data_IF_026334391929
#
_entry.id   IF_026334391929
#
_cell.length_a   1.000
_cell.length_b   1.000
_cell.length_c   1.000
_cell.angle_alpha   90.00
_cell.angle_beta   90.00
_cell.angle_gamma   90.00
#
_symmetry.space_group_name_H-M   'P 1'
#
loop_
_entity.id
_entity.type
_entity.pdbx_description
1 polymer ?
#
# COMPACT_ATOMS: atom_id res chain seq x y z
N UNK A 1 4.83 -12.29 -17.82
CA UNK A 1 4.30 -11.84 -18.25
C UNK A 1 3.78 -10.25 -17.55
N UNK A 2 4.04 -9.06 -18.00
CA UNK A 2 3.51 -7.86 -16.68
C UNK A 2 2.30 -7.58 -17.24
N UNK A 3 1.10 -7.46 -16.27
CA UNK A 3 -0.14 -7.27 -16.40
C UNK A 3 -0.05 -5.94 -17.24
N UNK A 4 -1.16 -5.87 -18.63
CA UNK A 4 -1.36 -4.89 -19.15
C UNK A 4 -1.31 -3.49 -18.47
N UNK A 5 -2.55 -3.47 -17.51
CA UNK A 5 -2.48 -2.13 -17.02
C UNK A 5 -1.62 -1.44 -16.00
N UNK A 6 -0.80 -2.64 -15.69
CA UNK A 6 0.66 -2.13 -14.71
C UNK A 6 1.33 -1.53 -15.93
N UNK A 7 1.79 -2.04 -16.99
CA UNK A 7 2.55 -1.64 -18.51
C UNK A 7 2.27 -0.03 -18.39
N UNK A 8 0.61 0.05 -18.72
CA UNK A 8 0.40 1.25 -18.79
C UNK A 8 0.45 2.01 -17.33
N UNK A 9 0.36 1.87 -16.96
CA UNK A 9 0.86 3.02 -15.18
C UNK A 9 1.93 3.05 -15.76
N UNK A 10 3.06 2.23 -15.61
CA UNK A 10 5.01 2.14 -15.89
C UNK A 10 4.90 3.44 -16.92
N UNK A 11 4.35 3.24 -18.34
CA UNK A 11 4.23 4.58 -18.99
C UNK A 11 3.61 5.43 -18.88
N UNK A 12 2.90 5.31 -18.23
CA UNK A 12 2.17 6.89 -17.57
C UNK A 12 3.52 7.16 -16.70
N UNK A 13 3.97 6.55 -15.73
CA UNK A 13 4.53 7.12 -14.78
C UNK A 13 5.92 7.58 -14.81
N UNK A 14 6.52 6.90 -16.39
CA UNK A 14 7.86 7.35 -16.86
C UNK A 14 7.99 8.75 -17.86
N UNK A 15 6.74 8.79 -18.15
CA UNK A 15 6.20 9.60 -19.22
C UNK A 15 5.90 11.47 -18.33
N UNK A 16 5.95 11.02 -16.84
CA UNK A 16 5.61 12.15 -16.33
C UNK A 16 6.94 12.65 -15.55
N UNK A 17 7.97 11.53 -15.08
CA UNK A 17 8.63 11.63 -14.89
C UNK A 17 10.47 12.49 -15.66
N UNK A 18 10.09 12.39 -17.47
CA UNK A 18 10.85 12.80 -18.34
C UNK A 18 10.33 14.40 -18.24
N UNK A 19 9.05 14.50 -18.02
CA UNK A 19 8.63 16.03 -17.68
C UNK A 19 8.67 16.37 -16.41
N UNK A 20 9.51 15.85 -15.57
CA UNK A 20 9.51 16.64 -14.32
C UNK A 20 10.24 17.64 -13.94
N UNK A 21 9.88 18.75 -13.83
CA UNK A 21 10.74 19.96 -13.55
C UNK A 21 10.89 20.25 -12.24
N UNK A 22 12.41 19.96 -11.76
CA UNK A 22 12.28 20.24 -10.31
C UNK A 22 11.87 21.39 -9.99
N UNK A 23 11.53 21.90 -8.78
CA UNK A 23 11.74 22.95 -7.63
C UNK A 23 13.51 23.43 -7.29
N UNK A 24 13.60 24.60 -7.10
CA UNK A 24 14.73 24.94 -6.39
C UNK A 24 15.03 24.38 -5.26
N UNK A 25 15.35 23.57 -4.24
CA UNK A 25 15.70 23.21 -3.11
C UNK A 25 16.84 23.99 -2.74
N UNK A 26 17.07 25.03 -2.01
CA UNK A 26 18.35 25.70 -1.34
C UNK A 26 18.80 24.58 -1.11
N UNK A 27 18.95 23.55 -0.37
CA UNK A 27 19.57 22.30 0.50
C UNK A 27 20.25 21.39 -0.35
N UNK A 28 19.90 21.55 -1.58
CA UNK A 28 20.79 20.20 -3.22
C UNK A 28 21.44 21.70 -3.79
N UNK A 29 22.64 21.09 -4.48
CA UNK A 29 23.34 21.48 -5.29
C UNK A 29 22.83 21.77 -6.40
N UNK A 30 22.85 23.15 -7.36
CA UNK A 30 22.20 22.93 -8.31
C UNK A 30 21.98 21.70 -9.53
N UNK A 31 23.48 21.17 -9.90
CA UNK A 31 23.37 20.34 -10.62
C UNK A 31 23.15 18.54 -10.08
N UNK A 32 22.31 18.67 -9.00
CA UNK A 32 21.92 17.52 -8.36
C UNK A 32 20.60 17.64 -8.04
N UNK A 33 19.35 19.30 -8.62
CA UNK A 33 17.97 19.37 -8.54
C UNK A 33 17.01 18.21 -8.78
N UNK A 34 17.40 17.81 -9.98
CA UNK A 34 17.09 17.15 -11.23
C UNK A 34 16.71 15.94 -10.95
N UNK A 35 18.73 15.09 -10.71
CA UNK A 35 18.58 13.76 -10.17
C UNK A 35 17.88 13.53 -9.13
N UNK A 36 17.61 14.59 -7.99
CA UNK A 36 17.49 14.46 -6.97
C UNK A 36 15.63 14.57 -6.97
N UNK A 37 15.04 14.95 -7.70
CA UNK A 37 13.62 14.84 -7.84
C UNK A 37 12.51 14.13 -8.68
N UNK A 38 13.62 13.55 -9.62
CA UNK A 38 13.58 12.07 -10.12
C UNK A 38 13.78 11.44 -9.38
N UNK A 39 14.54 11.22 -8.56
CA UNK A 39 15.14 10.39 -7.44
C UNK A 39 13.57 10.17 -6.41
N UNK A 40 13.08 11.63 -5.67
CA UNK A 40 11.89 10.99 -4.93
C UNK A 40 10.52 10.87 -5.26
N UNK A 41 10.41 11.72 -6.80
CA UNK A 41 9.30 10.92 -7.09
C UNK A 41 9.01 9.70 -8.02
N UNK A 42 10.14 8.74 -8.29
CA UNK A 42 10.29 7.94 -8.53
C UNK A 42 10.21 6.66 -6.90
N UNK A 43 10.77 6.76 -6.07
CA UNK A 43 10.26 6.05 -4.68
C UNK A 43 8.72 5.77 -4.67
N UNK A 44 8.34 6.93 -4.75
CA UNK A 44 6.61 7.56 -4.46
C UNK A 44 5.80 6.54 -5.78
N UNK A 45 6.25 6.68 -6.60
CA UNK A 45 5.79 5.64 -8.04
C UNK A 45 5.86 4.76 -8.09
N UNK A 46 7.32 4.03 -7.43
CA UNK A 46 7.94 2.62 -7.09
C UNK A 46 6.37 1.86 -6.39
N UNK A 47 6.63 3.03 -5.17
CA UNK A 47 5.25 2.14 -3.81
C UNK A 47 4.00 2.12 -4.88
N UNK A 48 3.49 2.48 -5.25
CA UNK A 48 1.89 2.47 -6.29
C UNK A 48 1.92 1.89 -6.77
N UNK A 49 3.07 1.43 -7.85
CA UNK A 49 2.75 0.42 -9.01
C UNK A 49 3.02 -0.97 -7.95
N UNK A 50 3.77 -0.78 -6.87
CA UNK A 50 3.65 -2.16 -5.60
C UNK A 50 2.70 -2.68 -5.70
N UNK A 51 1.67 -1.32 -4.45
CA UNK A 51 0.22 -1.86 -4.36
C UNK A 51 -0.42 -2.57 -5.88
N UNK A 52 -0.51 -1.38 -6.93
CA UNK A 52 -1.61 -1.56 -7.86
C UNK A 52 -0.98 -3.00 -8.57
N UNK A 53 0.15 -3.59 -8.43
CA UNK A 53 0.55 -4.63 -9.27
C UNK A 53 0.30 -6.21 -7.88
N UNK A 54 0.30 -5.52 -6.41
CA UNK A 54 -0.56 -6.75 -5.92
C UNK A 54 -1.95 -6.70 -5.79
N UNK A 55 -2.81 -5.64 -5.93
CA UNK A 55 -4.08 -5.73 -6.24
C UNK A 55 -4.21 -6.36 -7.62
N UNK A 56 -3.61 -6.09 -8.80
CA UNK A 56 -4.29 -6.65 -10.00
C UNK A 56 -4.11 -8.21 -10.31
N UNK A 57 -2.65 -9.00 -9.19
CA UNK A 57 -2.29 -10.76 -9.23
C UNK A 57 -3.53 -10.88 -8.05
N UNK A 58 -4.35 -10.15 -7.38
CA UNK A 58 -5.18 -10.19 -6.60
C UNK A 58 -6.53 -10.63 -7.14
N UNK A 59 -6.81 -9.79 -8.07
CA UNK A 59 -8.19 -9.77 -8.72
C UNK A 59 -8.07 -10.14 -10.28
N UNK A 60 -7.36 -11.44 -10.17
CA UNK A 60 -6.89 -12.58 -11.02
C UNK A 60 -8.05 -13.60 -10.17
N UNK A 61 -8.22 -14.04 -9.18
CA UNK A 61 -8.48 -14.93 -8.27
C UNK A 61 -10.53 -13.84 -8.54
N UNK A 62 -11.25 -14.89 -8.75
CA UNK A 62 -12.56 -14.34 -8.90
C UNK A 62 -13.65 -14.45 -7.46
N UNK A 63 -13.19 -15.71 -6.48
CA UNK A 63 -13.55 -15.72 -5.42
C UNK A 63 -13.12 -14.41 -4.58
N UNK A 64 -12.32 -14.02 -5.15
CA UNK A 64 -11.94 -12.05 -4.27
C UNK A 64 -12.20 -10.67 -4.90
N UNK A 65 -13.12 -9.99 -3.83
CA UNK A 65 -13.19 -9.01 -3.74
C UNK A 65 -12.07 -8.03 -3.43
N UNK A 66 -11.57 -7.54 -4.55
CA UNK A 66 -10.32 -6.09 -4.48
C UNK A 66 -11.07 -4.58 -4.25
N UNK A 67 -10.45 -4.33 -3.18
CA UNK A 67 -10.50 -2.25 -3.12
C UNK A 67 -9.19 -1.39 -3.20
N UNK A 68 -8.80 -0.90 -3.69
CA UNK A 68 -8.13 -0.01 -3.41
C UNK A 68 -8.02 0.82 -3.06
N UNK A 69 -7.82 1.58 -1.70
CA UNK A 69 -8.04 3.08 -0.71
C UNK A 69 -9.38 2.98 -1.22
N UNK A 70 -10.13 2.07 -0.48
CA UNK A 70 -11.94 2.19 -0.08
C UNK A 70 -11.98 3.51 1.23
N UNK A 71 -12.95 3.80 0.83
CA UNK A 71 -13.24 5.19 1.96
C UNK A 71 -14.30 3.79 2.99
N UNK A 72 -13.42 3.61 4.58
CA UNK A 72 -14.02 3.29 5.77
C UNK A 72 -14.19 4.93 6.68
N UNK A 73 -15.48 4.00 7.47
CA UNK A 73 -15.70 5.00 8.15
C UNK A 73 -15.72 4.30 9.90
N UNK A 74 -14.54 4.89 10.50
CA UNK A 74 -14.69 4.04 12.03
C UNK A 74 -15.32 4.99 13.14
N UNK A 75 -16.10 4.52 13.19
CA UNK A 75 -17.10 4.81 14.01
C UNK A 75 -16.19 5.34 15.44
N UNK A 76 -16.88 6.28 16.24
CA UNK A 76 -16.39 6.63 17.62
C UNK A 76 -16.27 5.65 19.00
N UNK A 77 -16.92 4.58 18.66
CA UNK A 77 -17.12 3.52 19.69
C UNK A 77 -15.97 2.97 19.29
N UNK A 78 -15.45 2.44 18.24
CA UNK A 78 -14.31 2.11 17.79
C UNK A 78 -13.07 2.32 18.30
N UNK A 79 -13.01 3.57 18.30
CA UNK A 79 -12.02 4.66 18.89
C UNK A 79 -11.74 4.59 19.95
N UNK A 80 -12.84 4.71 20.83
CA UNK A 80 -12.84 5.12 22.46
C UNK A 80 -12.24 3.22 22.74
N UNK A 81 -12.95 2.15 22.47
CA UNK A 81 -12.53 0.76 22.46
C UNK A 81 -11.04 0.66 22.44
N UNK A 82 -10.54 1.03 21.40
CA UNK A 82 -9.02 1.18 21.14
C UNK A 82 -8.36 1.79 22.08
N UNK A 83 -8.82 3.05 22.23
CA UNK A 83 -8.01 4.25 23.26
C UNK A 83 -7.54 3.58 25.22
N UNK A 84 -9.46 3.13 25.46
CA UNK A 84 -9.30 2.78 26.54
C UNK A 84 -8.58 1.17 27.42
N UNK A 85 -7.46 0.86 26.01
CA UNK A 85 -6.73 -0.16 26.26
C UNK A 85 -7.03 -1.82 26.72
N UNK A 86 -7.68 -1.93 26.35
CA UNK A 86 -9.00 -3.38 26.37
C UNK A 86 -7.65 -4.48 25.83
N UNK A 87 -7.39 -5.07 26.76
CA UNK A 87 -5.99 -6.52 25.84
C UNK A 87 -6.52 -6.70 25.05
N UNK A 88 -5.59 -7.13 24.09
CA UNK A 88 -5.35 -7.70 22.60
C UNK A 88 -6.63 -8.55 22.87
N UNK A 89 -6.47 -9.52 23.42
CA UNK A 89 -7.55 -10.43 23.82
C UNK A 89 -9.06 -10.33 23.69
N UNK A 90 -9.25 -9.06 24.27
CA UNK A 90 -10.52 -8.29 24.62
C UNK A 90 -11.19 -7.78 23.11
N UNK A 91 -10.20 -7.28 22.17
CA UNK A 91 -10.06 -7.20 21.05
C UNK A 91 -10.27 -8.46 19.76
N UNK A 92 -10.27 -9.91 20.24
CA UNK A 92 -10.53 -11.00 19.94
C UNK A 92 -11.45 -11.16 20.02
N UNK A 93 -12.29 -11.29 18.79
CA UNK A 93 -14.17 -11.47 19.07
C UNK A 93 -15.31 -10.35 19.16
N UNK A 94 -14.55 -8.98 19.42
CA UNK A 94 -15.51 -7.93 20.02
C UNK A 94 -15.59 -7.56 18.49
N UNK A 95 -17.35 -7.63 17.51
CA UNK A 95 -17.60 -7.06 16.43
C UNK A 95 -18.64 -6.16 16.67
N UNK A 96 -17.69 -4.76 16.04
CA UNK A 96 -18.46 -3.30 16.52
C UNK A 96 -19.40 -3.24 14.78
N UNK A 97 -20.57 -2.54 15.38
CA UNK A 97 -21.47 -2.54 13.66
C UNK A 97 -20.51 -1.13 13.28
N UNK A 98 -20.59 -1.26 11.51
CA UNK A 98 -20.63 -0.62 10.93
C UNK A 98 -21.42 -0.07 10.18
N UNK A 99 -21.18 1.44 9.50
CA UNK A 99 -22.64 2.13 9.51
C UNK A 99 -21.74 3.67 8.54
N UNK A 100 -21.85 2.82 7.02
CA UNK A 100 -21.18 3.75 5.96
C UNK A 100 -22.02 5.36 6.39
N UNK A 101 -20.73 6.08 5.95
CA UNK A 101 -20.53 7.65 6.25
C UNK A 101 -20.37 7.84 8.33
N UNK A 102 -20.75 7.21 8.86
CA UNK A 102 -20.43 7.47 10.43
C UNK A 102 -19.17 7.45 10.89
N UNK A 103 -18.68 8.39 11.30
CA UNK A 103 -17.54 8.20 12.20
C UNK A 103 -16.20 9.25 10.97
N UNK A 104 -14.81 8.73 11.83
CA UNK A 104 -13.83 9.00 11.09
C UNK A 104 -13.39 8.57 9.56
N UNK A 105 -13.57 9.10 8.42
CA UNK A 105 -12.64 8.50 7.96
C UNK A 105 -11.32 8.00 7.42
N UNK A 106 -10.97 6.91 6.81
CA UNK A 106 -9.71 6.24 6.70
C UNK A 106 -9.84 5.44 5.58
N UNK A 107 -8.75 5.60 4.64
CA UNK A 107 -8.68 4.99 3.30
C UNK A 107 -6.82 3.82 3.34
N UNK A 108 -7.72 2.29 3.71
CA UNK A 108 -6.75 1.50 4.06
C UNK A 108 -5.74 1.49 2.73
N UNK A 109 -5.05 0.94 2.34
CA UNK A 109 -4.19 0.66 1.09
C UNK A 109 -4.88 -0.46 0.38
N UNK A 110 -5.64 -1.42 0.90
CA UNK A 110 -6.18 -2.42 0.25
C UNK A 110 -7.15 -3.42 1.37
N UNK A 111 -8.83 -3.64 0.61
CA UNK A 111 -9.06 -4.36 1.37
C UNK A 111 -9.50 -5.59 0.56
N UNK A 112 -9.66 -6.52 1.15
CA UNK A 112 -9.68 -7.95 0.36
C UNK A 112 -10.84 -8.99 0.74
N UNK A 113 -12.11 -9.37 0.43
CA UNK A 113 -12.85 -10.02 0.70
C UNK A 113 -12.74 -11.62 -0.18
N UNK A 114 -12.36 -12.83 0.70
CA UNK A 114 -12.59 -14.06 0.04
C UNK A 114 -13.81 -14.92 0.43
N UNK A 115 -14.84 -14.75 -0.71
CA UNK A 115 -16.56 -15.46 -0.82
C UNK A 115 -16.11 -16.72 0.07
N UNK A 116 -15.05 -17.44 -1.07
CA UNK A 116 -14.82 -19.01 -0.65
C UNK A 116 -14.41 -19.29 0.53
N UNK A 117 -13.59 -18.46 1.26
CA UNK A 117 -13.03 -18.68 2.59
C UNK A 117 -13.98 -18.32 3.83
N UNK A 118 -15.07 -16.99 2.95
CA UNK A 118 -15.26 -15.94 4.57
C UNK A 118 -14.64 -15.37 5.76
N UNK A 119 -13.50 -14.90 4.40
CA UNK A 119 -12.69 -13.82 5.57
C UNK A 119 -12.66 -12.42 4.21
N UNK A 120 -11.96 -11.62 5.77
CA UNK A 120 -11.66 -9.88 5.40
C UNK A 120 -10.61 -9.72 5.79
N UNK A 121 -9.60 -9.43 4.50
CA UNK A 121 -7.97 -8.94 5.13
C UNK A 121 -8.24 -6.91 4.75
N UNK A 122 -7.82 -6.31 5.76
CA UNK A 122 -7.66 -4.47 5.49
C UNK A 122 -6.27 -4.57 5.17
N UNK A 123 -5.33 -4.55 4.48
CA UNK A 123 -3.67 -4.40 4.60
C UNK A 123 -3.47 -2.77 4.31
N UNK A 124 -2.83 -2.21 4.95
CA UNK A 124 -1.65 -1.24 4.99
C UNK A 124 -0.52 -2.22 4.38
N UNK A 125 -0.04 -0.97 2.96
CA UNK A 125 0.72 -1.67 2.51
C UNK A 125 2.31 -0.96 2.16
N UNK A 126 3.48 -1.20 2.94
CA UNK A 126 4.71 -0.28 3.22
C UNK A 126 5.66 -1.20 2.42
N UNK A 127 6.55 -0.16 1.91
CA UNK A 127 7.64 -0.82 1.15
C UNK A 127 8.98 -1.03 2.35
N UNK A 128 9.14 -0.41 3.47
CA UNK A 128 9.32 -0.98 4.43
C UNK A 128 11.52 -1.23 4.35
N UNK A 129 11.91 0.36 3.65
CA UNK A 129 13.47 0.02 3.36
C UNK A 129 14.14 0.88 4.85
N UNK A 130 13.13 1.40 5.57
CA UNK A 130 13.46 2.11 6.52
C UNK A 130 12.42 2.21 8.00
N UNK A 131 13.33 2.50 9.24
CA UNK A 131 12.31 2.98 10.23
C UNK A 131 11.26 4.15 10.14
N UNK A 132 9.86 3.76 10.48
CA UNK A 132 8.58 4.68 10.19
C UNK A 132 9.08 5.86 11.20
N UNK A 133 8.33 6.87 10.74
CA UNK A 133 7.97 8.04 11.70
C UNK A 133 7.21 7.96 13.23
N UNK A 134 7.79 7.56 14.29
CA UNK A 134 7.45 7.19 15.42
C UNK A 134 5.58 7.42 15.55
N UNK A 135 5.34 8.85 14.86
CA UNK A 135 4.22 9.40 15.18
C UNK A 135 2.77 8.52 13.71
N UNK A 136 3.75 8.57 12.55
CA UNK A 136 2.75 7.60 11.84
C UNK A 136 2.19 6.52 12.22
N UNK A 137 3.61 5.75 13.01
CA UNK A 137 3.60 4.18 13.25
C UNK A 137 2.40 4.46 14.29
N UNK A 138 2.12 5.25 15.18
CA UNK A 138 0.65 5.16 16.26
C UNK A 138 -0.37 5.60 15.75
N UNK A 139 -0.72 6.08 14.54
CA UNK A 139 -2.03 6.26 13.42
C UNK A 139 -2.02 5.04 12.74
N UNK A 140 -1.59 4.41 12.73
CA UNK A 140 -1.49 2.98 11.84
C UNK A 140 -1.89 2.32 12.72
N UNK A 141 -0.95 2.12 13.47
CA UNK A 141 -1.43 0.96 14.93
C UNK A 141 -3.12 1.01 15.40
N UNK A 142 -3.45 2.21 15.14
CA UNK A 142 -4.93 2.56 16.20
C UNK A 142 -6.04 2.32 14.98
N UNK A 143 -5.45 3.25 13.79
CA UNK A 143 -6.67 2.80 12.31
C UNK A 143 -6.26 1.12 12.27
N UNK A 144 -5.39 0.19 12.32
CA UNK A 144 -6.13 -1.50 11.88
C UNK A 144 -6.07 -1.85 13.18
N UNK A 145 -6.25 -1.25 14.67
CA UNK A 145 -6.95 -1.84 15.15
C UNK A 145 -8.57 -1.73 15.17
N UNK A 146 -8.80 -0.61 15.04
CA UNK A 146 -10.29 -0.03 14.48
C UNK A 146 -10.85 -1.25 13.37
N UNK A 147 -10.05 -0.75 12.08
CA UNK A 147 -10.36 -1.66 10.85
C UNK A 147 -10.84 -3.43 11.43
N UNK A 148 -9.75 -3.35 12.45
CA UNK A 148 -10.37 -5.40 12.72
C UNK A 148 -11.56 -5.41 13.32
N UNK A 149 -12.03 -4.37 14.65
CA UNK A 149 -12.84 -4.58 14.76
C UNK A 149 -14.55 -4.20 14.37
N UNK A 150 -13.98 -3.76 13.33
CA UNK A 150 -15.36 -3.57 12.20
C UNK A 150 -15.20 -4.12 10.95
N UNK A 151 -14.08 -5.05 10.57
CA UNK A 151 -14.19 -5.46 9.25
C UNK A 151 -15.18 -6.74 9.15
N UNK A 152 -15.73 -7.45 9.96
CA UNK A 152 -16.65 -8.26 9.99
C UNK A 152 -18.26 -7.35 9.29
N UNK A 153 -18.50 -6.58 9.78
CA UNK A 153 -19.69 -5.59 9.76
C UNK A 153 -19.12 -4.89 8.92
N UNK A 154 -18.28 -4.48 8.11
CA UNK A 154 -18.37 -3.51 6.97
C UNK A 154 -18.12 -4.87 5.36
N UNK A 155 -17.97 -5.72 5.41
CA UNK A 155 -17.61 -6.76 4.73
C UNK A 155 -19.32 -7.10 4.41
N UNK A 156 -20.01 -7.38 5.89
CA UNK A 156 -21.44 -7.58 5.24
C UNK A 156 -22.10 -6.86 4.92
N UNK A 157 -21.88 -5.48 5.36
CA UNK A 157 -23.57 -4.47 5.12
C UNK A 157 -22.43 -3.60 3.78
N UNK A 158 -21.51 -3.53 3.57
CA UNK A 158 -21.24 -2.65 2.43
C UNK A 158 -20.46 -2.97 1.03
N UNK A 159 -19.92 -4.28 1.80
CA UNK A 159 -19.25 -5.43 0.39
C UNK A 159 -20.96 -6.39 0.06
N UNK A 160 -21.83 -6.66 1.14
CA UNK A 160 -22.61 -7.74 1.11
C UNK A 160 -22.01 -9.63 0.81
N UNK A 161 -21.13 -8.75 1.88
CA UNK A 161 -20.54 -10.65 1.58
C UNK A 161 -19.84 -11.16 3.00
N UNK A 162 -20.64 -12.53 3.15
CA UNK A 162 -20.58 -12.92 4.63
C UNK A 162 -19.17 -13.55 5.25
N UNK A 163 -19.09 -13.22 6.05
CA UNK A 163 -17.28 -13.44 6.70
C UNK A 163 -17.52 -13.80 8.08
N UNK A 164 -16.62 -14.52 8.36
CA UNK A 164 -16.35 -14.87 10.09
C UNK A 164 -15.75 -14.14 10.25
N UNK A 165 -14.65 -13.74 9.62
CA UNK A 165 -13.32 -13.13 10.71
C UNK A 165 -12.76 -12.60 9.49
N UNK A 166 -11.99 -10.75 10.39
CA UNK A 166 -11.73 -10.20 10.18
C UNK A 166 -10.00 -10.11 10.57
N UNK A 167 -8.80 -9.90 9.32
CA UNK A 167 -7.78 -9.40 9.93
C UNK A 167 -7.85 -7.80 9.24
N UNK A 168 -7.07 -6.94 10.12
CA UNK A 168 -6.44 -5.98 10.05
C UNK A 168 -4.62 -5.85 10.18
N UNK A 169 -4.14 -5.52 9.21
CA UNK A 169 -2.52 -6.00 9.09
C UNK A 169 -2.16 -4.74 8.19
N UNK A 170 -0.42 -4.75 8.40
CA UNK A 170 0.41 -4.08 8.00
C UNK A 170 0.90 -5.09 7.05
N UNK A 171 1.28 -5.09 5.52
CA UNK A 171 2.09 -5.34 4.83
C UNK A 171 3.28 -5.23 4.41
N UNK A 172 4.45 -5.32 4.89
CA UNK A 172 6.13 -4.37 4.55
C UNK A 172 6.60 -5.27 3.54
N UNK A 173 6.94 -4.74 2.26
CA UNK A 173 7.25 -5.50 0.89
C UNK A 173 8.51 -5.92 1.16
N UNK A 174 9.94 -5.03 2.05
CA UNK A 174 11.46 -5.74 2.58
C UNK A 174 11.20 -5.84 3.77
N UNK A 175 10.05 -6.30 4.16
CA UNK A 175 10.03 -6.78 5.99
C UNK A 175 10.45 -5.96 6.89
N UNK A 176 10.90 -4.32 6.92
CA UNK A 176 11.40 -3.50 7.99
C UNK A 176 9.38 -3.19 8.48
N UNK A 177 9.71 -3.39 9.71
CA UNK A 177 8.11 -2.13 10.64
C UNK A 177 8.24 -2.01 11.77
N UNK A 178 7.82 -1.31 13.10
CA UNK A 178 7.61 -0.93 13.60
C UNK A 178 6.44 -0.92 14.68
N UNK A 179 5.48 -1.79 14.50
CA UNK A 179 4.36 -2.41 14.34
C UNK A 179 4.60 -3.63 14.90
N UNK A 180 3.30 -3.72 15.94
CA UNK A 180 3.46 -5.35 16.40
C UNK A 180 3.24 -6.83 15.94
N UNK A 181 3.75 -7.70 16.01
CA UNK A 181 3.92 -9.20 15.32
C UNK A 181 2.27 -9.25 14.72
N UNK A 182 1.21 -9.04 16.00
CA UNK A 182 -0.15 -9.23 15.72
C UNK A 182 -0.92 -8.55 14.50
N UNK A 183 -0.28 -7.49 14.28
CA UNK A 183 -0.70 -6.54 13.02
C UNK A 183 0.29 -6.23 12.20
N UNK A 184 1.32 -8.00 11.84
CA UNK A 184 2.19 -7.44 10.44
C UNK A 184 1.66 -8.97 9.99
N UNK A 185 1.62 -8.51 8.51
CA UNK A 185 1.28 -10.43 7.56
C UNK A 185 2.66 -10.07 6.57
N UNK A 186 3.41 -10.99 6.15
CA UNK A 186 4.02 -10.87 5.09
C UNK A 186 3.32 -10.86 3.74
N UNK A 187 4.33 -10.92 3.06
CA UNK A 187 4.22 -10.82 1.43
C UNK A 187 3.60 -12.76 1.32
N UNK A 188 4.45 -13.56 1.91
CA UNK A 188 4.31 -15.12 2.09
C UNK A 188 3.16 -15.32 2.45
N UNK A 189 2.52 -14.78 3.53
CA UNK A 189 1.33 -14.94 4.29
C UNK A 189 0.30 -14.95 3.51
N UNK A 190 0.40 -13.72 2.42
CA UNK A 190 -1.16 -13.53 1.91
C UNK A 190 -0.93 -14.37 0.15
N UNK A 191 0.43 -14.50 -0.04
CA UNK A 191 0.42 -15.61 -1.00
C UNK A 191 0.05 -17.19 -0.75
N UNK A 192 0.21 -17.81 0.46
CA UNK A 192 -0.25 -18.72 0.73
C UNK A 192 -1.97 -18.75 1.59
N UNK A 193 -2.48 -17.77 1.67
CA UNK A 193 -3.67 -17.12 2.32
C UNK A 193 -4.74 -17.09 0.80
N UNK A 194 -4.76 -16.55 -0.46
CA UNK A 194 -4.88 -16.41 -1.45
C UNK A 194 -4.28 -17.26 -2.52
N UNK A 195 -3.05 -17.97 -2.75
CA UNK A 195 -3.33 -19.18 -3.66
C UNK A 195 -1.90 -18.09 -4.83
N UNK A 196 -1.68 -17.24 -4.39
CA UNK A 196 -1.44 -16.13 -5.48
C UNK A 196 0.36 -15.75 -5.51
N UNK A 197 0.69 -15.87 -6.58
CA UNK A 197 2.38 -15.29 -6.63
C UNK A 197 2.78 -14.21 -6.66
N UNK A 198 2.45 -13.69 -5.67
CA UNK A 198 2.78 -12.26 -5.27
C UNK A 198 4.02 -11.52 -5.70
N UNK A 199 5.36 -12.12 -5.03
CA UNK A 199 6.30 -11.85 -5.57
C UNK A 199 7.37 -12.06 -6.47
N UNK A 200 6.51 -12.95 -7.41
CA UNK A 200 6.72 -12.89 -8.63
C UNK A 200 6.25 -11.67 -9.17
N UNK A 201 4.95 -11.27 -9.30
CA UNK A 201 4.73 -10.46 -10.16
C UNK A 201 5.31 -8.96 -9.34
N UNK A 202 5.53 -8.73 -8.16
CA UNK A 202 6.47 -7.86 -7.84
C UNK A 202 7.75 -7.65 -8.34
N UNK A 203 8.25 -9.03 -9.06
CA UNK A 203 9.78 -8.67 -9.11
C UNK A 203 9.67 -8.42 -10.53
N UNK A 204 8.71 -8.45 -11.14
CA UNK A 204 8.59 -8.33 -12.59
C UNK A 204 8.57 -6.97 -12.60
N UNK A 205 7.47 -6.49 -12.00
CA UNK A 205 7.07 -5.08 -11.87
C UNK A 205 8.28 -4.08 -11.72
N UNK A 206 8.85 -4.45 -10.45
CA UNK A 206 10.27 -4.18 -9.81
C UNK A 206 11.60 -3.91 -11.29
N UNK A 207 11.92 -4.70 -11.74
CA UNK A 207 12.72 -4.85 -12.71
C UNK A 207 12.74 -4.10 -13.67
N UNK A 208 11.70 -4.12 -14.38
CA UNK A 208 11.46 -3.14 -16.08
C UNK A 208 11.32 -2.01 -15.27
N UNK A 209 10.91 -1.31 -13.90
CA UNK A 209 10.88 -0.62 -13.06
C UNK A 209 12.57 0.41 -13.40
N UNK A 210 13.29 -0.29 -12.73
CA UNK A 210 14.56 -0.28 -12.50
C UNK A 210 15.67 0.05 -14.10
N UNK A 211 15.06 -0.80 -14.84
CA UNK A 211 15.52 -0.79 -15.82
C UNK A 211 15.27 0.23 -16.69
N UNK A 212 13.91 0.72 -16.57
CA UNK A 212 13.85 2.42 -17.54
C UNK A 212 14.01 3.20 -16.71
N UNK A 213 14.26 3.16 -15.48
CA UNK A 213 14.39 4.64 -14.49
C UNK A 213 16.05 4.63 -14.65
N UNK A 214 16.96 3.89 -14.53
CA UNK A 214 18.29 3.72 -15.20
C UNK A 214 18.67 4.62 -16.41
N UNK A 215 18.12 3.94 -17.68
CA UNK A 215 17.52 4.56 -18.58
C UNK A 215 17.58 5.92 -19.14
N UNK A 216 16.25 6.85 -18.19
CA UNK A 216 15.64 7.78 -17.91
C UNK A 216 16.85 8.36 -17.01
N UNK A 217 17.91 8.07 -16.31
CA UNK A 217 18.68 9.26 -15.58
C UNK A 217 20.09 8.96 -16.49
N UNK A 218 20.01 8.13 -17.00
CA UNK A 218 21.54 8.18 -18.25
C UNK A 218 21.39 9.07 -19.14
N UNK A 219 20.18 9.06 -20.10
CA UNK A 219 20.21 10.16 -21.32
C UNK A 219 20.29 11.19 -21.10
N UNK A 220 19.84 11.99 -19.26
CA UNK A 220 19.57 12.94 -18.98
C UNK A 220 20.84 13.62 -18.25
N UNK A 221 21.69 11.95 -17.71
CA UNK A 221 23.23 12.66 -17.30
C UNK A 221 23.98 13.22 -18.79
N UNK A 222 23.59 12.26 -20.07
CA UNK A 222 24.52 12.61 -21.10
C UNK A 222 24.40 13.64 -21.69
N UNK A 223 22.91 14.43 -21.61
CA UNK A 223 22.40 15.85 -22.25
C UNK A 223 22.76 16.58 -22.08
N UNK A 224 23.24 16.46 -20.19
CA UNK A 224 23.96 17.91 -19.63
C UNK A 224 25.12 17.98 -19.43
N UNK A 225 26.12 16.82 -20.06
CA UNK A 225 27.53 16.81 -20.45
C UNK A 225 27.55 17.59 -21.61
N UNK A 226 26.71 17.14 -22.60
CA UNK A 226 26.67 17.85 -24.32
C UNK A 226 26.74 19.25 -24.40
N UNK A 227 26.23 19.73 -22.92
CA UNK A 227 25.57 21.66 -22.89
C UNK A 227 26.97 22.06 -22.58
N UNK A 228 27.56 21.39 -21.57
CA UNK A 228 28.84 22.19 -21.15
C UNK A 228 30.02 22.36 -22.19
N UNK A 229 30.27 22.20 -23.42
CA UNK A 229 30.98 21.77 -24.23
C UNK A 229 30.56 22.50 -25.72
N UNK A 230 29.87 23.37 -25.47
CA UNK A 230 28.96 24.30 -26.48
C UNK A 230 29.51 26.09 -26.22
#
# INVERSE_FOLDING_TARGET
MINPTITARLDKAFARLDKLQPNDDPAIPAHLQYPYAVMMSAIRIDGNLQQAAIAAALSENQDLIVLCNPDIYIPQVADQFVDNELRPEALQGSLLYYCHGVGRKTRPDMVIADKAKGIIDIIEIKRGLGKNDAGKSRQTLRDLRCLGLIGVSYARSHLNVEVSRATAALCSIYGASTLPPDLMVSLEDLEMRYGIDIRFRLKQVQMSFKERLDTLLCLKSKAASDQIHV
#
